data_IF_644982560096
#
_entry.id   IF_644982560096
#
_cell.length_a   1.000
_cell.length_b   1.000
_cell.length_c   1.000
_cell.angle_alpha   90.00
_cell.angle_beta   90.00
_cell.angle_gamma   90.00
#
_symmetry.space_group_name_H-M   'P 1'
#
loop_
_entity.id
_entity.type
_entity.pdbx_description
1 polymer ?
#
# COMPACT_ATOMS: atom_id res chain seq x y z
N UNK A 1 10.17 1.83 -17.98
CA UNK A 1 9.93 0.75 -16.95
C UNK A 1 11.63 1.05 -16.51
N UNK A 2 11.73 0.47 -14.84
CA UNK A 2 12.65 0.20 -14.03
C UNK A 2 13.08 -1.06 -13.90
N UNK A 3 14.30 -1.78 -13.19
CA UNK A 3 14.21 -2.31 -12.43
C UNK A 3 14.00 -2.59 -11.15
N UNK A 4 13.82 -4.03 -10.64
CA UNK A 4 13.93 -3.89 -9.12
C UNK A 4 14.88 -4.71 -8.23
N UNK A 5 15.75 -4.41 -7.43
CA UNK A 5 17.24 -5.88 -6.95
C UNK A 5 16.38 -6.64 -6.24
N UNK A 6 15.88 -7.55 -5.85
CA UNK A 6 15.65 -8.45 -4.81
C UNK A 6 16.43 -9.97 -4.76
N UNK A 7 16.93 -10.11 -3.13
CA UNK A 7 18.23 -11.40 -3.33
C UNK A 7 19.40 -11.61 -3.87
N UNK A 8 19.69 -9.69 -4.45
CA UNK A 8 21.03 -9.60 -5.27
C UNK A 8 20.84 -9.66 -6.67
N UNK A 9 19.51 -9.99 -7.13
CA UNK A 9 19.22 -10.51 -8.25
C UNK A 9 18.76 -8.87 -9.28
N UNK A 10 18.71 -8.44 -10.35
CA UNK A 10 17.81 -7.88 -10.66
C UNK A 10 16.68 -8.57 -11.87
N UNK A 11 15.49 -8.07 -11.69
CA UNK A 11 14.20 -7.61 -12.02
C UNK A 11 13.54 -7.05 -13.11
N UNK A 12 12.89 -7.32 -13.94
CA UNK A 12 11.32 -6.41 -14.47
C UNK A 12 10.50 -6.69 -14.22
N UNK A 13 9.66 -5.87 -14.13
CA UNK A 13 8.21 -6.14 -13.36
C UNK A 13 7.36 -4.90 -13.01
N UNK A 14 5.81 -5.39 -13.22
CA UNK A 14 4.52 -4.31 -12.66
C UNK A 14 4.51 -4.76 -11.46
N UNK A 15 3.82 -3.99 -11.06
CA UNK A 15 3.07 -4.52 -9.58
C UNK A 15 1.48 -3.61 -9.62
N UNK A 16 0.78 -4.27 -9.53
CA UNK A 16 -0.64 -3.98 -8.99
C UNK A 16 -1.17 -3.63 -7.71
N UNK A 17 -1.30 -2.37 -7.29
CA UNK A 17 -1.96 -1.72 -5.65
C UNK A 17 -3.47 -1.84 -6.06
N UNK A 18 -4.40 -2.56 -5.41
CA UNK A 18 -5.01 -2.78 -4.97
C UNK A 18 -6.34 -2.47 -3.85
N UNK A 19 -7.16 -1.19 -3.90
CA UNK A 19 -7.84 -0.94 -2.62
C UNK A 19 -9.27 -2.24 -2.99
N UNK A 20 -9.15 -2.59 -1.78
CA UNK A 20 -11.03 -3.40 -1.60
C UNK A 20 -11.54 -3.17 -0.41
N UNK A 21 -12.72 -2.98 -0.47
CA UNK A 21 -13.87 -2.91 0.89
C UNK A 21 -13.81 -3.95 1.63
N UNK A 22 -13.69 -3.68 2.73
CA UNK A 22 -12.88 -5.15 3.73
C UNK A 22 -14.69 -5.57 3.91
N UNK A 23 -15.56 -5.02 3.87
CA UNK A 23 -17.22 -5.68 4.20
C UNK A 23 -17.40 -6.55 3.02
N UNK A 24 -17.72 -6.24 1.41
CA UNK A 24 -18.05 -6.60 0.32
C UNK A 24 -16.96 -7.19 -0.66
N UNK A 25 -16.13 -6.81 0.20
CA UNK A 25 -14.63 -7.42 -0.84
C UNK A 25 -14.58 -7.23 -2.34
N UNK A 26 -15.58 -6.04 -2.57
CA UNK A 26 -15.23 -5.70 -3.71
C UNK A 26 -14.02 -4.77 -4.12
N UNK A 27 -13.91 -4.75 -5.55
CA UNK A 27 -12.10 -3.65 -5.47
C UNK A 27 -13.14 -2.29 -6.06
N UNK A 28 -12.45 -1.32 -5.57
CA UNK A 28 -12.95 0.03 -5.68
C UNK A 28 -12.10 0.97 -6.36
N UNK A 29 -10.52 0.68 -6.11
CA UNK A 29 -9.26 0.88 -6.97
C UNK A 29 -8.13 0.02 -7.12
N UNK A 30 -7.43 0.63 -8.36
CA UNK A 30 -6.60 -0.17 -8.61
C UNK A 30 -5.33 0.83 -9.76
N UNK A 31 -4.05 0.81 -8.83
CA UNK A 31 -3.11 1.67 -9.70
C UNK A 31 -2.00 0.56 -10.19
N UNK A 32 -1.50 0.30 -11.20
CA UNK A 32 0.36 0.11 -11.71
C UNK A 32 0.92 0.69 -11.91
N UNK A 33 2.38 0.15 -11.32
CA UNK A 33 3.02 0.66 -11.13
C UNK A 33 4.36 0.12 -11.62
N UNK A 34 5.63 0.63 -12.30
CA UNK A 34 6.49 -0.96 -11.93
C UNK A 34 7.18 -0.90 -10.87
N UNK A 35 7.77 -2.04 -10.78
CA UNK A 35 7.78 -3.21 -9.13
C UNK A 35 9.19 -2.41 -8.69
N UNK A 36 10.04 -1.30 -8.93
CA UNK A 36 10.62 -0.36 -7.99
C UNK A 36 10.21 0.49 -7.36
N UNK A 37 8.57 0.69 -7.60
CA UNK A 37 8.29 1.82 -6.68
C UNK A 37 7.45 1.05 -5.73
N UNK A 38 7.69 2.10 -4.40
CA UNK A 38 7.58 1.69 -2.92
C UNK A 38 5.74 1.95 -3.00
N UNK A 39 5.44 0.58 -2.03
CA UNK A 39 3.32 0.55 -1.70
C UNK A 39 3.36 1.98 -0.89
N UNK A 40 3.59 2.89 0.06
CA UNK A 40 3.28 3.69 0.73
C UNK A 40 2.99 4.54 -0.40
N UNK A 41 4.22 5.00 -1.34
CA UNK A 41 3.52 6.29 -2.65
C UNK A 41 2.11 6.38 -3.37
N UNK A 42 1.84 5.16 -3.08
CA UNK A 42 0.48 4.48 -3.96
C UNK A 42 -0.93 4.48 -3.30
N UNK A 43 -0.80 4.26 -1.52
CA UNK A 43 -1.57 4.67 -0.52
C UNK A 43 -2.94 5.78 -0.93
N UNK A 44 -2.61 6.95 -0.84
CA UNK A 44 -3.78 8.03 -1.43
C UNK A 44 -4.03 7.82 -2.50
N UNK A 45 -3.73 6.74 -3.53
CA UNK A 45 -4.46 6.35 -4.79
C UNK A 45 -5.23 5.36 -4.46
N UNK A 46 -5.12 4.97 -3.26
CA UNK A 46 -6.15 3.13 -3.05
C UNK A 46 -7.42 4.02 -2.27
N UNK A 47 -7.30 4.84 -1.81
CA UNK A 47 -8.29 5.28 -0.90
C UNK A 47 -9.34 6.39 -1.93
N UNK A 48 -10.67 6.20 -1.69
CA UNK A 48 -11.83 7.14 -2.18
C UNK A 48 -12.24 7.79 -0.86
N UNK A 49 -11.87 8.04 0.38
CA UNK A 49 -12.02 9.12 1.36
C UNK A 49 -12.92 8.84 2.06
N UNK A 50 -13.98 7.51 1.76
CA UNK A 50 -14.87 7.26 2.57
C UNK A 50 -14.46 6.47 4.05
N UNK A 51 -13.30 5.71 3.82
CA UNK A 51 -12.75 4.80 4.84
C UNK A 51 -12.65 5.21 6.34
N UNK A 52 -13.23 4.53 6.84
CA UNK A 52 -13.20 4.34 9.01
C UNK A 52 -12.19 3.40 9.43
N UNK A 53 -11.30 2.73 8.15
CA UNK A 53 -10.69 1.81 8.58
C UNK A 53 -10.10 1.52 7.61
N UNK A 54 -8.57 1.12 7.42
CA UNK A 54 -7.40 0.56 6.64
C UNK A 54 -6.79 -0.08 7.33
N UNK A 55 -6.52 -1.41 6.56
CA UNK A 55 -6.41 -2.70 6.75
C UNK A 55 -4.91 -2.91 5.93
N UNK A 56 -3.62 -2.81 6.28
CA UNK A 56 -2.32 -3.36 4.97
C UNK A 56 -1.56 -4.06 5.72
N UNK A 57 -0.25 -4.54 4.55
CA UNK A 57 0.47 -5.22 5.01
C UNK A 57 1.99 -4.77 5.53
N UNK A 58 2.87 -4.86 6.16
CA UNK A 58 3.73 -4.13 6.48
C UNK A 58 4.80 -3.43 5.34
N UNK A 59 4.62 -3.67 4.70
CA UNK A 59 4.94 -2.74 3.15
C UNK A 59 4.33 -1.23 3.43
N UNK A 60 2.87 -0.99 4.53
CA UNK A 60 2.52 0.28 4.30
C UNK A 60 3.07 0.88 5.39
N UNK A 61 3.97 0.22 6.57
CA UNK A 61 4.37 1.09 7.55
C UNK A 61 5.07 2.30 7.59
N UNK A 62 4.71 2.97 8.26
CA UNK A 62 4.60 4.48 7.97
C UNK A 62 3.64 5.13 7.25
N UNK A 63 3.03 4.79 6.96
CA UNK A 63 1.04 5.11 6.49
C UNK A 63 1.15 6.15 7.09
N UNK A 64 0.50 6.13 8.33
CA UNK A 64 -0.33 7.43 9.45
C UNK A 64 0.86 8.38 9.22
N UNK A 65 2.18 8.32 9.12
CA UNK A 65 3.00 9.71 9.38
C UNK A 65 3.43 10.63 8.26
N UNK A 66 2.46 10.10 6.82
CA UNK A 66 2.58 10.69 5.83
C UNK A 66 2.19 11.95 5.72
N UNK A 67 2.42 13.20 5.17
CA UNK A 67 2.05 14.33 5.59
C UNK A 67 0.57 14.58 4.41
N UNK A 68 0.79 13.70 3.54
CA UNK A 68 -0.40 13.10 1.95
C UNK A 68 -1.77 12.54 2.96
N UNK A 69 -1.49 11.86 4.31
CA UNK A 69 -2.05 11.37 4.55
C UNK A 69 -2.74 12.00 6.50
N UNK A 70 -2.18 12.93 6.33
CA UNK A 70 -2.45 13.40 7.70
C UNK A 70 -3.72 13.81 7.57
N UNK A 71 -5.10 14.13 7.20
CA UNK A 71 -6.26 14.78 6.82
C UNK A 71 -6.77 13.29 6.82
N UNK A 72 -6.26 11.80 6.94
CA UNK A 72 -7.32 11.09 6.90
C UNK A 72 -7.22 10.49 8.16
N UNK A 73 -8.43 10.97 8.36
CA UNK A 73 -8.37 9.89 9.62
C UNK A 73 -9.74 8.61 10.18
N UNK A 74 -8.56 7.74 10.43
CA UNK A 74 -9.17 6.71 9.98
C UNK A 74 -8.37 5.45 11.21
N UNK A 75 -8.99 4.22 11.36
CA UNK A 75 -8.61 3.38 12.34
C UNK A 75 -7.66 2.41 11.17
N UNK A 76 -5.95 3.03 11.48
CA UNK A 76 -5.10 2.08 10.89
C UNK A 76 -5.17 0.51 11.24
N UNK A 77 -4.81 -0.13 10.50
CA UNK A 77 -4.53 -1.59 10.80
C UNK A 77 -3.12 -2.22 10.04
N UNK A 78 -2.19 -2.13 10.56
CA UNK A 78 -0.88 -2.39 9.29
C UNK A 78 0.11 -3.36 9.81
N UNK A 79 -0.23 -4.53 9.24
CA UNK A 79 0.79 -5.79 9.76
C UNK A 79 2.25 -5.50 9.95
N UNK A 80 2.64 -6.36 11.46
CA UNK A 80 4.08 -6.26 11.71
C UNK A 80 4.97 -7.09 10.91
N UNK A 81 6.25 -6.65 10.52
CA UNK A 81 7.21 -6.94 9.58
C UNK A 81 7.91 -8.26 10.32
N UNK A 82 8.01 -9.52 9.85
CA UNK A 82 8.54 -10.67 10.11
C UNK A 82 9.82 -10.34 10.66
N UNK A 83 9.58 -11.14 12.58
CA UNK A 83 10.84 -11.71 13.24
C UNK A 83 10.61 -9.85 14.56
N UNK A 84 9.40 -9.64 14.68
CA UNK A 84 9.23 -8.43 15.45
C UNK A 84 8.16 -8.83 16.49
N UNK A 85 7.56 -9.96 16.60
CA UNK A 85 6.83 -10.69 17.38
C UNK A 85 7.66 -12.07 18.22
#
# INVERSE_FOLDING_TARGET
MHQTKKGNQWHFGMKAHIGVDAKSGLTHSLVTTAANEHDLNQLGNLLHGEEQFVSADAGYQGAPQREELAEVDVDWLIAERPGKV
#
